data_IF_991256022634
#
_entry.id   IF_991256022634
#
_cell.length_a   1.000
_cell.length_b   1.000
_cell.length_c   1.000
_cell.angle_alpha   90.00
_cell.angle_beta   90.00
_cell.angle_gamma   90.00
#
_symmetry.space_group_name_H-M   'P 1'
#
loop_
_entity.id
_entity.type
_entity.pdbx_description
1 polymer ?
#
# COMPACT_ATOMS: atom_id res chain seq x y z
N UNK A 1 -16.85 4.17 -16.71
CA UNK A 1 -15.36 3.61 -16.48
C UNK A 1 -15.71 2.55 -15.42
N UNK A 2 -15.50 0.94 -15.35
CA UNK A 2 -16.15 -0.15 -14.95
C UNK A 2 -16.01 -0.47 -13.92
N UNK A 3 -15.02 0.52 -13.09
CA UNK A 3 -14.40 0.37 -11.69
C UNK A 3 -14.44 1.63 -11.36
N UNK A 4 -14.38 2.25 -9.82
CA UNK A 4 -14.22 2.99 -9.13
C UNK A 4 -12.63 2.92 -8.71
N UNK A 5 -12.74 3.89 -7.71
CA UNK A 5 -10.64 3.51 -7.44
C UNK A 5 -10.82 2.56 -6.22
N UNK A 6 -11.88 3.03 -5.36
CA UNK A 6 -11.56 2.04 -4.47
C UNK A 6 -11.65 0.48 -4.83
N UNK A 7 -12.19 -0.20 -5.40
CA UNK A 7 -12.36 -1.15 -6.11
C UNK A 7 -10.85 -1.30 -7.12
N UNK A 8 -10.42 -0.30 -7.45
CA UNK A 8 -9.01 -0.71 -8.18
C UNK A 8 -7.96 -0.89 -7.50
N UNK A 9 -8.09 -0.16 -6.29
CA UNK A 9 -6.92 -0.16 -4.28
C UNK A 9 -7.15 -1.22 -3.82
N UNK A 10 -8.72 -1.94 -4.12
CA UNK A 10 -8.45 -3.59 -3.27
C UNK A 10 -7.62 -4.43 -4.38
N UNK A 11 -7.36 -4.13 -5.33
CA UNK A 11 -6.48 -5.21 -6.16
C UNK A 11 -4.90 -5.00 -6.28
N UNK A 12 -4.55 -3.82 -5.39
CA UNK A 12 -2.84 -3.46 -5.41
C UNK A 12 -2.72 -3.98 -3.91
N UNK A 13 -1.20 -4.59 -4.11
CA UNK A 13 -0.32 -4.93 -3.37
C UNK A 13 1.01 -4.25 -3.33
N UNK A 14 1.09 -3.40 -1.93
CA UNK A 14 1.99 -2.59 -1.69
C UNK A 14 3.43 -2.96 -1.24
N UNK A 15 4.48 -2.79 -2.25
CA UNK A 15 5.66 -3.21 -2.09
C UNK A 15 6.31 -2.32 -0.96
N UNK A 16 6.82 -2.50 -0.48
CA UNK A 16 8.31 -1.64 0.96
C UNK A 16 9.15 -2.58 0.46
N UNK A 17 9.91 -2.90 -0.04
CA UNK A 17 10.71 -3.52 -0.75
C UNK A 17 12.25 -3.09 -0.64
N UNK A 18 12.47 -1.64 -0.32
CA UNK A 18 13.64 -0.86 -0.35
C UNK A 18 14.62 -1.42 0.43
N UNK A 19 15.79 -1.70 0.23
CA UNK A 19 16.58 -2.45 1.76
C UNK A 19 17.22 -1.69 2.14
N UNK A 20 17.08 -0.19 2.25
CA UNK A 20 17.69 1.00 3.35
C UNK A 20 16.13 1.46 3.65
N UNK A 21 14.80 0.91 4.18
CA UNK A 21 13.91 1.73 4.15
C UNK A 21 14.03 1.29 5.71
N UNK A 22 13.70 3.02 6.10
CA UNK A 22 13.89 3.21 7.87
C UNK A 22 12.93 2.63 8.31
N UNK A 23 12.52 2.64 9.74
CA UNK A 23 11.15 2.51 10.40
C UNK A 23 10.47 3.02 10.57
N UNK A 24 10.17 4.28 9.99
CA UNK A 24 9.88 5.48 10.00
C UNK A 24 8.74 5.56 8.65
N UNK A 25 9.63 5.29 7.69
CA UNK A 25 9.06 5.30 6.30
C UNK A 25 8.14 3.75 6.37
N UNK A 26 8.80 3.05 6.49
CA UNK A 26 7.82 1.13 6.92
C UNK A 26 6.62 1.59 7.56
N UNK A 27 5.91 2.54 8.30
CA UNK A 27 5.37 2.50 9.05
C UNK A 27 4.55 3.72 8.22
N UNK A 28 4.81 4.66 7.61
CA UNK A 28 4.44 5.42 6.98
C UNK A 28 3.88 4.65 5.43
N UNK A 29 4.82 3.98 5.37
CA UNK A 29 3.98 3.26 3.53
C UNK A 29 2.65 2.25 4.12
N UNK A 30 2.62 1.29 5.81
CA UNK A 30 1.87 0.80 6.04
C UNK A 30 0.63 2.01 6.16
N UNK A 31 0.53 3.23 6.46
CA UNK A 31 -0.34 4.03 7.18
C UNK A 31 -0.82 4.46 5.57
N UNK A 32 -0.05 4.50 4.37
CA UNK A 32 -0.46 4.63 3.44
C UNK A 32 -1.57 3.58 2.88
N UNK A 33 -1.05 2.46 2.81
CA UNK A 33 -1.80 1.26 2.13
C UNK A 33 -3.15 1.10 2.97
N UNK A 34 -3.06 1.33 4.55
CA UNK A 34 -4.20 1.36 4.77
C UNK A 34 -5.32 2.35 4.56
N UNK A 35 -4.80 3.68 4.41
CA UNK A 35 -5.90 4.52 3.90
C UNK A 35 -6.43 4.60 2.69
N UNK A 36 -6.15 4.05 1.70
CA UNK A 36 -6.51 3.39 0.68
C UNK A 36 -6.99 2.19 0.66
N UNK A 37 -7.04 1.48 1.47
CA UNK A 37 -7.58 0.01 1.81
C UNK A 37 -7.10 -0.57 0.60
N UNK A 38 -5.85 -0.48 -0.05
CA UNK A 38 -5.83 -1.89 -0.10
C UNK A 38 -5.49 -3.11 0.09
N UNK A 39 -4.63 -4.15 -0.80
CA UNK A 39 -5.21 -5.32 -0.50
C UNK A 39 -4.60 -5.70 0.55
N UNK A 40 -3.25 -5.94 0.22
CA UNK A 40 -2.29 -6.56 1.04
C UNK A 40 -1.00 -5.38 1.24
N UNK A 41 0.48 -5.61 2.18
CA UNK A 41 1.59 -5.19 1.98
C UNK A 41 2.88 -6.17 2.01
N UNK A 42 3.84 -6.09 1.03
CA UNK A 42 4.53 -6.89 0.75
C UNK A 42 5.85 -6.29 1.14
N UNK A 43 6.64 -6.84 2.46
CA UNK A 43 7.58 -6.00 3.00
C UNK A 43 8.95 -7.72 3.18
#
# INVERSE_FOLDING_TARGET
>A
MKYNYEELAGMIDHSLLHPTLTDEELRAGCALAARYRVATVCI
#
